data_IF_687944012897
#
_entry.id   IF_687944012897
#
_cell.length_a   1.000
_cell.length_b   1.000
_cell.length_c   1.000
_cell.angle_alpha   90.00
_cell.angle_beta   90.00
_cell.angle_gamma   90.00
#
_symmetry.space_group_name_H-M   'P 1'
#
loop_
_entity.id
_entity.type
_entity.pdbx_description
1 polymer ?
#
# COMPACT_ATOMS: atom_id res chain seq x y z
N UNK A 1 -16.51 -60.10 31.73
CA UNK A 1 -18.21 -60.34 31.52
C UNK A 1 -18.57 -58.28 31.68
N UNK A 2 -19.51 -58.13 30.75
CA UNK A 2 -19.68 -56.79 30.72
C UNK A 2 -19.72 -55.91 32.00
N UNK A 3 -19.72 -54.84 32.29
CA UNK A 3 -21.42 -53.50 32.00
C UNK A 3 -20.39 -52.18 31.81
N UNK A 4 -20.75 -51.47 30.92
CA UNK A 4 -20.40 -49.93 30.16
C UNK A 4 -21.47 -49.20 31.41
N UNK A 5 -21.30 -47.94 31.72
CA UNK A 5 -21.78 -46.97 32.08
C UNK A 5 -21.41 -45.72 31.15
N UNK A 6 -22.64 -45.15 30.18
CA UNK A 6 -22.68 -44.14 29.55
C UNK A 6 -22.05 -42.86 29.71
N UNK A 7 -21.06 -41.86 29.20
CA UNK A 7 -21.38 -40.73 28.48
C UNK A 7 -22.21 -39.31 29.48
N UNK A 8 -21.37 -37.93 29.31
CA UNK A 8 -21.33 -36.82 29.45
C UNK A 8 -20.43 -36.16 30.29
N UNK A 9 -19.90 -35.10 30.15
CA UNK A 9 -20.14 -33.95 28.52
C UNK A 9 -18.77 -33.37 28.81
N UNK A 10 -17.65 -32.92 27.89
CA UNK A 10 -16.79 -32.19 27.31
C UNK A 10 -17.45 -30.84 26.83
N UNK A 11 -17.29 -30.14 27.89
CA UNK A 11 -18.04 -28.32 27.89
C UNK A 11 -17.10 -27.91 26.77
N UNK A 12 -17.63 -28.08 25.44
CA UNK A 12 -16.90 -26.78 24.50
C UNK A 12 -16.93 -25.39 25.01
N UNK A 13 -15.80 -24.97 25.08
CA UNK A 13 -16.50 -23.56 24.77
C UNK A 13 -17.33 -22.73 24.20
N UNK A 14 -18.10 -21.96 24.54
CA UNK A 14 -19.06 -21.45 23.42
C UNK A 14 -18.27 -20.44 21.74
N UNK A 15 -18.34 -21.55 20.95
CA UNK A 15 -18.40 -20.82 19.37
C UNK A 15 -18.86 -19.37 19.67
N UNK A 16 -17.89 -18.19 19.92
CA UNK A 16 -18.45 -17.34 18.96
C UNK A 16 -18.69 -16.82 17.33
N UNK A 17 -19.90 -16.76 17.19
CA UNK A 17 -20.03 -16.02 15.70
C UNK A 17 -18.58 -15.47 15.20
N UNK A 18 -18.16 -16.28 14.73
CA UNK A 18 -16.92 -15.82 13.72
C UNK A 18 -17.29 -15.03 12.34
N UNK A 19 -18.02 -13.99 12.74
CA UNK A 19 -18.15 -13.12 12.34
C UNK A 19 -18.48 -11.95 12.23
N UNK A 20 -17.29 -11.09 13.16
CA UNK A 20 -16.83 -10.17 12.82
C UNK A 20 -16.35 -9.34 11.75
N UNK A 21 -17.34 -8.59 10.79
CA UNK A 21 -16.58 -8.15 9.64
C UNK A 21 -15.11 -7.80 9.69
N UNK A 22 -13.97 -8.40 8.86
CA UNK A 22 -12.81 -8.17 9.21
C UNK A 22 -13.06 -6.92 8.55
N UNK A 23 -12.37 -5.84 9.03
CA UNK A 23 -12.79 -4.46 8.44
C UNK A 23 -12.17 -5.01 6.92
N UNK A 24 -12.92 -4.16 6.52
CA UNK A 24 -12.37 -4.14 5.03
C UNK A 24 -11.37 -3.77 4.92
N UNK A 25 -10.40 -5.07 4.27
CA UNK A 25 -8.87 -5.07 3.79
C UNK A 25 -8.53 -3.95 3.65
N UNK A 26 -7.99 -2.90 4.20
CA UNK A 26 -7.54 -1.61 3.38
C UNK A 26 -6.24 -2.07 2.46
N UNK A 27 -6.92 -1.98 1.91
CA UNK A 27 -6.47 -2.45 0.31
C UNK A 27 -5.01 -1.52 -0.13
N UNK A 28 -4.89 -0.03 0.19
CA UNK A 28 -3.88 0.84 0.85
C UNK A 28 -4.51 1.00 2.29
N UNK A 29 -3.06 1.70 2.72
CA UNK A 29 -3.11 1.94 3.54
C UNK A 29 -2.13 3.50 3.60
N UNK A 30 -1.54 3.63 2.57
CA UNK A 30 -1.35 5.25 2.13
C UNK A 30 -1.51 5.61 0.86
N UNK A 31 -1.93 7.15 0.75
CA UNK A 31 -1.56 7.37 -0.66
C UNK A 31 -1.06 8.38 -0.73
N UNK A 32 -0.18 8.91 -1.78
CA UNK A 32 0.90 9.57 -2.17
C UNK A 32 0.62 10.43 -3.35
N UNK A 33 0.65 11.98 -3.26
CA UNK A 33 0.56 12.61 -3.97
C UNK A 33 1.54 13.22 -4.71
N UNK A 34 2.04 12.95 -5.70
CA UNK A 34 3.21 13.91 -6.31
C UNK A 34 2.70 15.48 -6.84
N UNK A 35 3.80 16.67 -6.74
CA UNK A 35 3.67 18.21 -6.72
C UNK A 35 4.33 18.55 -7.48
N UNK A 36 4.34 19.58 -8.28
CA UNK A 36 5.31 20.35 -9.28
C UNK A 36 5.14 21.70 -9.01
N UNK A 37 5.48 22.32 -7.76
CA UNK A 37 5.02 23.61 -7.29
C UNK A 37 3.46 23.53 -6.67
N UNK A 38 2.48 24.45 -7.55
CA UNK A 38 1.11 24.37 -6.56
C UNK A 38 0.58 23.41 -8.16
N UNK A 39 1.24 22.52 -8.89
CA UNK A 39 0.46 21.84 -9.35
C UNK A 39 0.34 20.15 -9.42
N UNK A 40 -0.56 19.86 -8.97
CA UNK A 40 -0.61 18.27 -8.72
C UNK A 40 -0.17 17.50 -9.94
N UNK A 41 0.79 16.30 -9.99
CA UNK A 41 1.28 15.50 -11.50
C UNK A 41 1.00 14.45 -11.09
N UNK A 42 0.21 13.52 -12.31
CA UNK A 42 0.21 12.24 -12.11
C UNK A 42 -0.81 11.56 -11.77
N UNK A 43 -0.83 10.35 -11.84
CA UNK A 43 -1.79 9.87 -11.13
C UNK A 43 -1.57 9.39 -9.28
N UNK A 44 -2.50 9.39 -8.52
CA UNK A 44 -2.37 8.86 -7.15
C UNK A 44 -1.39 7.28 -7.31
N UNK A 45 -0.22 7.29 -6.45
CA UNK A 45 -0.09 6.82 -6.03
C UNK A 45 -0.38 5.33 -5.15
N UNK A 46 -0.43 4.25 -4.54
CA UNK A 46 -1.87 3.61 -3.85
C UNK A 46 -0.44 2.33 -2.80
N UNK A 47 -0.22 2.53 -1.71
CA UNK A 47 0.82 1.98 -1.17
C UNK A 47 -0.31 0.80 -0.49
N UNK A 48 -0.08 -0.72 -0.82
CA UNK A 48 -0.63 -1.86 -0.42
C UNK A 48 0.39 -2.79 0.38
N UNK A 49 1.38 -2.23 0.36
CA UNK A 49 2.60 -3.03 1.14
C UNK A 49 3.24 -1.98 1.92
N UNK A 50 3.51 -2.81 3.20
CA UNK A 50 4.25 -2.12 4.14
C UNK A 50 5.40 -1.15 3.98
N UNK A 51 6.01 -1.42 2.74
CA UNK A 51 7.14 -0.55 2.78
C UNK A 51 7.06 -0.28 0.84
N UNK A 52 7.34 0.93 0.76
CA UNK A 52 7.65 1.56 -0.69
C UNK A 52 8.70 2.48 -0.80
N UNK A 53 9.21 2.69 -2.29
CA UNK A 53 10.16 3.47 -2.64
C UNK A 53 9.63 4.68 -3.74
N UNK A 54 9.92 5.90 -3.05
CA UNK A 54 9.56 7.01 -4.17
C UNK A 54 11.49 7.44 -5.11
N UNK A 55 11.56 7.97 -6.24
CA UNK A 55 12.28 7.71 -7.03
C UNK A 55 12.33 8.57 -8.00
N UNK A 56 13.44 8.95 -8.55
CA UNK A 56 13.39 9.79 -9.79
C UNK A 56 13.92 8.71 -11.34
N UNK A 57 13.68 8.14 -11.37
CA UNK A 57 13.40 7.12 -12.24
C UNK A 57 12.29 6.74 -13.31
N UNK A 58 12.52 6.04 -14.30
CA UNK A 58 11.10 5.83 -15.01
C UNK A 58 10.90 4.54 -15.26
N UNK A 59 11.06 3.64 -13.75
CA UNK A 59 9.70 2.22 -13.66
C UNK A 59 8.52 2.54 -13.76
N UNK A 60 8.04 1.51 -14.47
CA UNK A 60 6.31 1.49 -14.67
C UNK A 60 5.97 1.84 -13.33
N UNK A 61 4.54 2.72 -13.79
CA UNK A 61 3.65 2.74 -12.82
C UNK A 61 2.78 1.51 -12.34
N UNK A 62 2.55 0.92 -12.82
CA UNK A 62 2.10 -0.51 -12.28
C UNK A 62 2.72 -1.12 -11.22
N UNK A 63 3.99 -0.88 -10.71
CA UNK A 63 4.28 -1.28 -9.51
C UNK A 63 3.96 -1.07 -8.15
N UNK A 64 3.38 -1.70 -7.02
CA UNK A 64 2.95 -1.56 -5.94
C UNK A 64 3.91 -0.77 -4.83
N UNK A 65 5.45 -1.63 -5.30
CA UNK A 65 6.70 -0.99 -3.86
C UNK A 65 7.36 0.26 -4.39
N UNK A 66 7.08 0.58 -5.60
CA UNK A 66 7.98 1.58 -6.48
C UNK A 66 7.22 2.76 -6.93
N UNK A 67 7.30 3.87 -6.69
CA UNK A 67 7.25 5.03 -7.32
C UNK A 67 7.97 6.27 -7.97
N UNK A 68 7.78 5.54 -9.33
CA UNK A 68 8.53 6.08 -9.84
C UNK A 68 8.82 7.56 -11.01
N UNK A 69 8.94 8.79 -10.33
CA UNK A 69 8.42 10.14 -10.22
C UNK A 69 9.15 10.92 -11.94
N UNK A 70 10.14 10.34 -12.50
CA UNK A 70 11.00 10.63 -13.83
C UNK A 70 10.16 10.88 -14.91
N UNK A 71 9.44 9.27 -15.31
CA UNK A 71 8.07 9.47 -16.15
C UNK A 71 7.10 10.11 -16.68
N UNK A 72 6.79 11.36 -14.97
CA UNK A 72 5.82 11.79 -15.18
C UNK A 72 5.50 13.15 -16.05
N UNK A 73 4.26 13.00 -16.84
CA UNK A 73 4.72 14.38 -17.84
C UNK A 73 3.76 14.99 -17.42
N UNK A 74 4.76 16.62 -17.36
CA UNK A 74 4.08 17.86 -17.00
C UNK A 74 4.21 18.67 -18.08
N UNK A 75 3.13 19.35 -19.07
CA UNK A 75 3.62 20.19 -20.33
C UNK A 75 3.97 21.38 -19.99
N UNK A 76 3.62 22.31 -18.64
CA UNK A 76 4.78 23.40 -18.19
C UNK A 76 5.22 23.67 -17.19
N UNK A 77 6.40 22.14 -17.32
CA UNK A 77 7.29 22.19 -16.45
C UNK A 77 8.36 23.32 -16.34
N UNK A 78 8.47 24.35 -15.34
CA UNK A 78 9.77 25.16 -15.43
C UNK A 78 10.91 24.33 -15.58
N UNK A 79 12.18 25.42 -16.18
CA UNK A 79 13.35 24.46 -16.31
C UNK A 79 14.19 24.18 -14.57
N UNK A 80 13.72 24.75 -14.15
CA UNK A 80 14.24 24.86 -12.57
C UNK A 80 13.31 23.37 -11.98
N UNK A 81 12.35 23.29 -12.40
CA UNK A 81 11.87 22.11 -11.66
C UNK A 81 12.06 21.10 -12.59
N UNK A 82 12.18 20.85 -13.49
CA UNK A 82 13.72 20.13 -14.55
C UNK A 82 15.03 19.55 -13.55
N UNK A 83 15.54 20.54 -13.30
CA UNK A 83 16.75 20.32 -13.20
C UNK A 83 16.53 19.82 -11.51
N UNK A 84 15.62 20.00 -10.47
CA UNK A 84 15.56 19.72 -9.20
C UNK A 84 14.97 18.34 -9.25
N UNK A 85 14.59 17.59 -10.57
CA UNK A 85 13.98 16.43 -10.70
C UNK A 85 15.15 15.37 -11.03
N UNK A 86 15.93 15.76 -11.41
CA UNK A 86 17.37 15.27 -11.84
C UNK A 86 17.92 14.96 -10.77
N UNK A 87 17.61 15.22 -9.33
CA UNK A 87 18.38 15.26 -7.92
C UNK A 87 17.98 14.80 -6.97
N UNK A 88 16.39 13.81 -7.59
CA UNK A 88 15.55 12.93 -6.98
C UNK A 88 16.61 11.57 -6.57
N UNK A 89 17.40 11.32 -7.49
CA UNK A 89 17.72 9.94 -7.91
C UNK A 89 17.08 8.88 -7.08
N UNK A 90 18.11 8.27 -6.35
CA UNK A 90 17.09 7.11 -5.35
C UNK A 90 16.31 7.78 -4.12
N UNK A 91 15.20 7.66 -3.73
CA UNK A 91 14.92 8.60 -2.22
C UNK A 91 14.61 7.14 -1.47
N UNK A 92 14.94 7.23 -0.24
CA UNK A 92 14.40 6.32 1.13
C UNK A 92 13.42 5.50 1.11
N UNK A 93 13.65 4.54 1.42
CA UNK A 93 12.03 3.60 1.49
C UNK A 93 10.85 4.28 2.67
N UNK A 94 9.71 4.32 2.40
CA UNK A 94 8.74 4.53 3.41
C UNK A 94 8.17 3.51 3.99
#
# INVERSE_FOLDING_TARGET
MQQQMSISNLSTPPSHPANVPLAPSLKNWCSVFYYELNNRVGDVFHASKPKFTVDGFTAPLLSTERFSLGGLSHVNRPPQVDMTRRHIGEFAPF
#
